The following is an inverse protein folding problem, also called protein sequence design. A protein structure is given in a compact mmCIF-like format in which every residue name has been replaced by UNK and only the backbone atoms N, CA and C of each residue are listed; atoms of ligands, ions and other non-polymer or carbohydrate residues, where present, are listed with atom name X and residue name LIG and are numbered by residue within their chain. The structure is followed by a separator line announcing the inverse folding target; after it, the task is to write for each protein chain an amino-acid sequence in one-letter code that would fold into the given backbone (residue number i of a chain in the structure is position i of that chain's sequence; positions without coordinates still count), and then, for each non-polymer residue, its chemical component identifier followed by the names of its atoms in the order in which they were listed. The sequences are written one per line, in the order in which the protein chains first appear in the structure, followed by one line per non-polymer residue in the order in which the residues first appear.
data_IF_898955380855
#
_entry.id   IF_898955380855
#
_cell.length_a   1.000
_cell.length_b   1.000
_cell.length_c   1.000
_cell.angle_alpha   90.00
_cell.angle_beta   90.00
_cell.angle_gamma   90.00
#
_symmetry.space_group_name_H-M   'P 1'
#
loop_
_entity.id
_entity.type
_entity.pdbx_description
1 polymer ?
#
# COMPACT_ATOMS: atom_id res chain seq x y z
N UNK A 1 -6.64 -33.26 -4.84
CA UNK A 1 -5.48 -32.37 -4.07
C UNK A 1 -5.83 -30.77 -4.45
N UNK A 2 -6.24 -30.38 -3.07
CA UNK A 2 -6.05 -29.33 -3.03
C UNK A 2 -4.72 -28.29 -3.73
N UNK A 3 -4.58 -27.37 -4.03
CA UNK A 3 -3.80 -26.65 -4.52
C UNK A 3 -3.71 -24.84 -4.03
N UNK A 4 -3.22 -24.64 -2.95
CA UNK A 4 -3.24 -23.59 -2.45
C UNK A 4 -2.74 -22.15 -3.64
N UNK A 5 -3.70 -21.48 -4.06
CA UNK A 5 -3.28 -20.02 -4.85
C UNK A 5 -3.30 -19.00 -3.87
N UNK A 6 -1.97 -18.38 -3.97
CA UNK A 6 -1.99 -16.83 -3.28
C UNK A 6 -2.63 -16.39 -4.41
N UNK A 7 -3.60 -15.37 -3.65
CA UNK A 7 -4.62 -14.28 -4.39
C UNK A 7 -3.72 -13.21 -4.73
N UNK A 8 -4.12 -12.16 -5.65
CA UNK A 8 -3.51 -10.81 -6.30
C UNK A 8 -3.36 -10.13 -5.03
N UNK A 9 -4.34 -10.18 -3.85
CA UNK A 9 -3.80 -9.10 -3.01
C UNK A 9 -2.88 -9.71 -1.93
N UNK A 10 -2.78 -10.94 -1.52
CA UNK A 10 -1.90 -11.33 -0.77
C UNK A 10 -0.45 -12.01 -0.89
N UNK A 11 -0.60 -11.70 -2.37
CA UNK A 11 0.58 -12.03 -2.95
C UNK A 11 1.35 -10.29 -3.02
N UNK A 12 0.31 -9.08 -3.15
CA UNK A 12 0.83 -8.01 -3.81
C UNK A 12 1.71 -7.43 -2.21
N UNK A 13 0.74 -7.57 -0.86
CA UNK A 13 0.96 -7.35 0.32
C UNK A 13 1.77 -8.27 1.22
N UNK A 14 2.21 -9.14 0.31
CA UNK A 14 3.55 -9.76 0.95
C UNK A 14 4.88 -8.99 0.63
N UNK A 15 4.82 -8.25 -0.15
CA UNK A 15 6.27 -7.21 -0.97
C UNK A 15 5.99 -6.38 0.81
N UNK A 16 6.86 -6.17 1.15
CA UNK A 16 6.95 -5.67 2.59
C UNK A 16 6.91 -4.12 1.91
N UNK A 17 7.49 -3.41 0.84
CA UNK A 17 7.62 -2.37 0.95
C UNK A 17 5.63 -2.26 0.19
N UNK A 18 5.46 -2.71 -0.05
CA UNK A 18 3.65 -2.67 -0.78
C UNK A 18 3.13 -2.78 0.92
N UNK A 19 3.37 -3.56 1.44
CA UNK A 19 2.55 -4.01 2.91
C UNK A 19 2.78 -2.50 3.46
N UNK A 20 3.50 -2.34 3.61
CA UNK A 20 4.24 -0.74 4.86
C UNK A 20 3.48 0.41 3.94
N UNK A 21 3.07 0.57 2.41
CA UNK A 21 2.72 1.85 2.42
C UNK A 21 0.99 1.42 2.40
N UNK A 22 0.30 0.42 2.06
CA UNK A 22 -0.94 -0.12 2.73
C UNK A 22 -1.66 0.37 4.34
N UNK A 23 -0.37 -0.07 5.03
CA UNK A 23 -0.88 -0.15 6.50
C UNK A 23 -0.42 1.58 6.61
N UNK A 24 0.77 2.54 6.17
CA UNK A 24 0.13 3.77 6.42
C UNK A 24 -0.68 4.20 5.80
N UNK A 25 -1.54 3.95 4.50
CA UNK A 25 -2.64 4.54 4.40
C UNK A 25 -3.79 3.83 5.19
N UNK A 26 -3.64 2.86 5.73
CA UNK A 26 -5.14 2.22 6.82
C UNK A 26 -4.78 3.22 7.70
N UNK A 27 -3.56 3.64 8.41
CA UNK A 27 -3.59 4.69 9.35
C UNK A 27 -3.81 6.05 9.43
N UNK A 28 -4.29 6.56 8.37
CA UNK A 28 -4.48 7.54 8.05
C UNK A 28 -5.60 7.98 7.19
N UNK A 29 -6.13 9.40 6.98
CA UNK A 29 -7.32 9.33 6.67
C UNK A 29 -6.82 9.16 5.01
N UNK A 30 -6.06 10.14 4.86
CA UNK A 30 -4.87 10.18 3.29
C UNK A 30 -3.62 10.76 3.39
N UNK A 31 -2.52 10.38 2.63
CA UNK A 31 -1.51 10.63 2.43
C UNK A 31 -0.88 11.46 0.98
N UNK A 32 0.21 12.11 1.29
CA UNK A 32 0.43 12.51 -0.18
C UNK A 32 1.26 11.74 -0.73
N UNK A 33 1.59 11.43 -1.89
CA UNK A 33 3.21 10.38 -2.27
C UNK A 33 4.68 11.42 -1.61
N UNK A 34 4.74 12.83 -1.44
CA UNK A 34 5.83 13.20 -0.55
C UNK A 34 5.76 12.41 0.89
N UNK A 35 4.64 12.56 1.51
CA UNK A 35 4.34 12.10 3.19
C UNK A 35 4.10 10.27 3.22
N UNK A 36 3.88 9.47 1.83
CA UNK A 36 4.45 8.23 1.50
C UNK A 36 5.67 7.55 1.67
N UNK A 37 6.28 8.60 0.77
CA UNK A 37 7.92 8.82 0.56
C UNK A 37 8.59 8.54 1.73
N UNK A 38 8.40 9.40 2.64
CA UNK A 38 9.19 9.81 3.68
C UNK A 38 8.90 8.83 4.62
N UNK A 39 7.58 8.42 5.13
CA UNK A 39 6.93 7.41 5.78
C UNK A 39 8.24 5.72 5.74
N UNK A 40 7.90 5.53 4.27
CA UNK A 40 8.17 4.26 4.03
C UNK A 40 9.43 4.02 3.57
N UNK A 41 10.38 5.24 3.19
CA UNK A 41 12.19 5.19 2.87
C UNK A 41 11.84 4.17 1.71
N UNK A 42 11.19 4.83 0.61
CA UNK A 42 11.31 4.08 -0.58
C UNK A 42 11.91 5.39 -2.06
N UNK A 43 12.12 4.44 -2.99
CA UNK A 43 12.45 5.36 -4.00
C UNK A 43 11.65 5.97 -4.90
N UNK A 44 11.89 6.88 -5.01
CA UNK A 44 10.16 7.96 -5.91
C UNK A 44 9.92 6.55 -7.21
N UNK A 45 10.88 5.97 -7.78
CA UNK A 45 10.51 5.51 -9.05
C UNK A 45 9.57 4.02 -8.28
N UNK A 46 10.39 3.63 -7.55
CA UNK A 46 10.04 2.39 -6.83
C UNK A 46 8.41 2.70 -6.23
N UNK A 47 8.31 3.79 -5.29
CA UNK A 47 6.94 4.24 -4.78
C UNK A 47 6.26 4.04 -5.83
N UNK A 48 6.06 4.38 -7.05
CA UNK A 48 4.87 4.53 -8.15
C UNK A 48 4.20 3.28 -8.38
N UNK A 49 5.57 2.40 -9.18
CA UNK A 49 5.58 1.27 -9.14
C UNK A 49 4.67 0.77 -8.27
N UNK A 50 5.15 0.74 -6.64
CA UNK A 50 4.03 -0.08 -5.80
C UNK A 50 2.60 0.36 -5.93
N UNK A 51 2.66 1.76 -5.52
CA UNK A 51 1.35 2.50 -5.61
C UNK A 51 0.24 2.07 -6.79
N UNK A 52 0.92 1.96 -7.89
CA UNK A 52 0.33 1.72 -9.50
C UNK A 52 -0.50 0.36 -9.23
N UNK A 53 0.38 -0.87 -9.02
CA UNK A 53 0.08 -2.09 -8.26
C UNK A 53 -0.97 -2.02 -7.31
N UNK A 54 -0.86 -1.72 -5.81
CA UNK A 54 -1.92 -1.22 -5.37
C UNK A 54 -3.21 -0.94 -5.82
N UNK A 55 -3.18 0.03 -6.33
CA UNK A 55 -4.30 1.14 -7.13
C UNK A 55 -4.98 0.43 -7.94
N UNK A 56 -4.14 -0.61 -8.79
CA UNK A 56 -4.42 -1.65 -10.28
C UNK A 56 -5.65 -2.72 -8.99
N UNK A 57 -5.13 -2.98 -8.09
CA UNK A 57 -6.22 -4.25 -7.03
C UNK A 57 -6.98 -3.18 -6.12
N UNK A 58 -7.29 -2.16 -6.46
CA UNK A 58 -8.55 -1.82 -5.67
C UNK A 58 -8.42 -1.27 -4.31
N UNK A 59 -6.84 -1.81 -3.95
CA UNK A 59 -6.95 -1.64 -2.14
C UNK A 59 -6.34 0.08 -1.90
N UNK A 60 -5.85 0.92 -2.58
CA UNK A 60 -5.90 2.09 -2.38
C UNK A 60 -6.31 2.87 -3.53
N UNK A 61 -6.46 4.19 -3.74
CA UNK A 61 -7.01 5.40 -4.79
C UNK A 61 -6.44 6.44 -4.98
N UNK A 62 -5.83 6.96 -5.60
CA UNK A 62 -5.42 8.36 -6.01
C UNK A 62 -6.94 9.20 -5.65
N UNK A 63 -6.91 9.96 -4.12
CA UNK A 63 -8.37 10.45 -3.83
C UNK A 63 -8.47 12.00 -4.70
N UNK A 64 -7.32 12.77 -4.55
CA UNK A 64 -7.62 14.10 -4.90
C UNK A 64 -6.17 14.23 -5.39
N UNK A 65 -6.20 15.28 -5.87
CA UNK A 65 -4.84 16.42 -6.19
C UNK A 65 -4.88 17.56 -5.87
N UNK A 66 -4.07 18.23 -5.72
CA UNK A 66 -3.54 19.38 -4.77
C UNK A 66 -2.59 20.30 -6.03
N UNK A 67 -2.99 21.04 -6.81
CA UNK A 67 -1.46 21.42 -7.27
C UNK A 67 -0.75 19.89 -8.40
N UNK A 68 0.58 19.79 -8.13
CA UNK A 68 1.13 18.80 -8.23
C UNK A 68 1.16 17.77 -6.92
N UNK A 69 0.35 18.12 -6.01
CA UNK A 69 0.30 17.16 -5.15
C UNK A 69 -0.48 15.77 -5.56
N UNK A 70 -0.79 14.58 -5.37
CA UNK A 70 -1.01 13.58 -5.38
C UNK A 70 -1.57 12.91 -4.04
N UNK A 71 -2.79 12.69 -3.65
CA UNK A 71 -3.34 12.47 -2.50
C UNK A 71 -3.86 11.24 -2.70
N UNK A 72 -4.00 9.93 -1.79
CA UNK A 72 -3.66 8.72 -1.68
C UNK A 72 -4.87 8.27 -0.45
N UNK A 73 -5.20 7.65 -0.50
CA UNK A 73 -6.04 6.70 0.49
C UNK A 73 -6.26 5.56 0.26
N UNK A 74 -7.15 4.50 1.47
CA UNK A 74 -6.77 3.23 1.73
C UNK A 74 -8.81 3.27 0.61
N UNK A 75 -8.81 2.27 -0.03
CA UNK A 75 -9.99 2.03 -0.93
C UNK A 75 -10.60 1.00 -0.42
N UNK A 76 -9.79 -0.24 0.10
CA UNK A 76 -10.50 -1.14 0.32
C UNK A 76 -9.95 -2.15 1.52
N UNK A 77 -10.71 -2.29 2.50
CA UNK A 77 -9.89 -3.06 4.10
C UNK A 77 -9.71 -4.32 3.27
N UNK A 78 -8.27 -4.59 4.26
CA UNK A 78 -7.73 -6.22 4.16
C UNK A 78 -7.79 -6.30 5.42
N UNK A 79 -7.93 -7.76 5.61
CA UNK A 79 -7.38 -8.19 6.91
C UNK A 79 -6.35 -8.91 6.89
N UNK A 80 -4.94 -8.19 7.45
CA UNK A 80 -3.78 -8.59 7.58
C UNK A 80 -3.22 -9.91 8.47
N UNK A 81 -2.99 -11.08 8.10
CA UNK A 81 -2.56 -11.77 8.71
C UNK A 81 -1.63 -10.96 9.95
N UNK A 82 -1.83 -11.78 11.46
CA UNK A 82 -0.82 -11.12 12.53
C UNK A 82 0.01 -10.86 12.49
N UNK A 83 1.27 -11.62 11.72
CA UNK A 83 2.35 -11.95 11.42
C UNK A 83 3.07 -10.56 10.53
N UNK A 84 2.30 -10.43 9.72
CA UNK A 84 2.26 -9.21 8.30
C UNK A 84 2.39 -7.88 9.13
N UNK A 85 1.59 -7.67 10.28
CA UNK A 85 1.26 -6.29 10.86
C UNK A 85 2.00 -5.83 11.89
N UNK A 86 3.23 -7.18 12.71
CA UNK A 86 3.69 -7.44 14.03
C UNK A 86 4.90 -6.69 13.66
N UNK A 87 5.81 -5.24 13.78
CA UNK A 87 6.46 -4.95 13.66
C UNK A 87 8.02 -5.08 14.15
N UNK A 88 8.83 -5.65 14.00
CA UNK A 88 10.09 -6.38 14.65
C UNK A 88 10.38 -4.94 15.41
N UNK A 89 10.79 -4.83 16.12
CA UNK A 89 11.33 -3.88 17.39
C UNK A 89 12.77 -3.91 17.54
#
# INVERSE_FOLDING_TARGET
MARVRADPVTTALAHPTRRALYIALASSEEMSTVQLQAEVDVERYNLYHHLKKLTSLGLIENHRDVGRARWWKKSTHVELPEILTIRSN
#
